data_IF_800949641928
#
_entry.id   IF_800949641928
#
_cell.length_a   1.000
_cell.length_b   1.000
_cell.length_c   1.000
_cell.angle_alpha   90.00
_cell.angle_beta   90.00
_cell.angle_gamma   90.00
#
_symmetry.space_group_name_H-M   'P 1'
#
loop_
_entity.id
_entity.type
_entity.pdbx_description
1 polymer ?
#
# COMPACT_ATOMS: atom_id res chain seq x y z
N UNK A 1 15.45 11.47 -1.98
CA UNK A 1 15.80 10.29 -2.05
C UNK A 1 15.91 9.99 -1.34
N UNK A 2 17.40 10.43 -0.50
CA UNK A 2 18.01 9.64 0.37
C UNK A 2 17.05 10.25 1.75
N UNK A 3 16.45 11.48 1.73
CA UNK A 3 15.26 11.94 2.92
C UNK A 3 14.59 10.73 3.02
N UNK A 4 13.91 10.06 1.81
CA UNK A 4 12.66 9.42 2.25
C UNK A 4 13.11 7.90 3.04
N UNK A 5 14.14 7.79 2.63
CA UNK A 5 15.13 6.31 3.13
C UNK A 5 15.59 6.66 4.36
N UNK A 6 16.24 8.26 4.99
CA UNK A 6 16.14 8.24 6.08
C UNK A 6 14.99 8.79 7.12
N UNK A 7 13.99 9.05 6.70
CA UNK A 7 12.79 9.00 7.25
C UNK A 7 11.82 7.65 7.31
N UNK A 8 12.44 6.99 6.74
CA UNK A 8 11.96 5.68 7.06
C UNK A 8 12.68 4.51 7.94
N UNK A 9 14.08 4.72 7.88
CA UNK A 9 15.00 4.77 8.90
C UNK A 9 14.76 5.12 10.21
N UNK A 10 14.70 6.22 10.69
CA UNK A 10 13.84 7.08 11.67
C UNK A 10 12.45 6.45 12.05
N UNK A 11 11.18 6.10 11.26
CA UNK A 11 10.34 5.63 11.76
C UNK A 11 10.51 4.35 12.54
N UNK A 12 11.38 3.44 11.48
CA UNK A 12 11.98 1.91 11.89
C UNK A 12 12.57 1.94 13.79
N UNK A 13 13.30 2.97 13.79
CA UNK A 13 14.41 3.02 14.69
C UNK A 13 12.91 3.89 15.69
N UNK A 14 12.37 4.26 15.92
CA UNK A 14 11.08 5.36 16.54
C UNK A 14 10.31 4.06 17.27
N UNK A 15 9.53 3.29 15.63
CA UNK A 15 8.84 1.72 16.30
C UNK A 15 9.65 1.17 17.11
N UNK A 16 10.67 0.59 16.88
CA UNK A 16 11.35 0.08 17.41
C UNK A 16 11.88 0.32 18.71
N UNK A 17 12.33 1.82 19.39
CA UNK A 17 12.37 2.23 20.54
C UNK A 17 10.89 1.79 21.26
N UNK A 18 9.68 1.98 20.67
CA UNK A 18 8.36 2.27 21.73
C UNK A 18 7.88 0.65 21.21
N UNK A 19 8.79 -0.08 21.04
CA UNK A 19 8.23 -1.28 21.32
C UNK A 19 7.43 -2.39 22.66
N UNK A 20 8.47 -1.88 23.61
CA UNK A 20 7.98 -2.22 25.04
C UNK A 20 6.89 -2.00 25.51
N UNK A 21 6.25 -1.38 24.78
CA UNK A 21 5.09 -0.88 25.62
C UNK A 21 4.14 -1.79 24.87
N UNK A 22 2.79 -2.11 25.38
CA UNK A 22 1.71 -2.81 25.13
C UNK A 22 0.71 -2.21 24.35
N UNK A 23 0.70 -1.45 23.34
CA UNK A 23 -0.09 -0.75 22.84
C UNK A 23 -0.07 -0.74 21.48
N UNK A 24 -0.01 -2.03 20.80
CA UNK A 24 -0.44 -2.72 19.86
C UNK A 24 -1.80 -2.79 19.60
N UNK A 25 -2.86 -2.84 20.12
CA UNK A 25 -4.51 -2.75 19.62
C UNK A 25 -4.37 -1.18 19.95
N UNK A 26 -3.73 -0.50 20.01
CA UNK A 26 -3.98 1.17 19.72
C UNK A 26 -3.42 1.42 18.54
N UNK A 27 -2.34 1.19 18.21
CA UNK A 27 -1.71 0.85 17.02
C UNK A 27 -2.53 0.82 15.70
N UNK A 28 -3.18 -0.48 15.95
CA UNK A 28 -4.60 -1.25 14.71
C UNK A 28 -4.99 -0.21 14.81
N UNK A 29 -5.63 0.61 15.19
CA UNK A 29 -7.33 1.33 15.38
C UNK A 29 -6.66 2.49 14.75
N UNK A 30 -5.65 3.01 14.72
CA UNK A 30 -4.53 4.36 14.79
C UNK A 30 -4.53 4.24 13.19
N UNK A 31 -3.75 3.17 12.87
CA UNK A 31 -3.65 2.95 11.45
C UNK A 31 -4.62 3.02 10.52
N UNK A 32 -6.10 2.43 11.28
CA UNK A 32 -7.26 2.20 10.23
C UNK A 32 -7.85 3.77 10.22
N UNK A 33 -7.70 4.82 11.33
CA UNK A 33 -8.15 5.76 11.64
C UNK A 33 -7.52 6.61 10.48
N UNK A 34 -6.36 6.78 10.38
CA UNK A 34 -5.13 7.21 9.59
C UNK A 34 -5.65 7.13 8.01
N UNK A 35 -5.03 5.91 7.60
CA UNK A 35 -5.63 5.73 6.21
C UNK A 35 -7.69 5.44 5.82
N UNK A 36 -7.94 5.45 6.81
CA UNK A 36 -9.72 6.39 6.26
C UNK A 36 -9.49 7.69 5.93
N UNK A 37 -8.87 8.93 6.97
CA UNK A 37 -8.45 10.04 7.06
C UNK A 37 -7.88 10.54 5.61
N UNK A 38 -7.31 9.62 5.60
CA UNK A 38 -6.25 9.62 4.16
C UNK A 38 -6.96 9.25 2.66
N UNK A 39 -7.44 8.46 2.82
CA UNK A 39 -8.50 7.66 2.02
C UNK A 39 -9.74 9.18 1.70
N UNK A 40 -10.45 9.61 2.56
CA UNK A 40 -11.20 10.27 2.70
C UNK A 40 -10.64 12.04 2.14
N UNK A 41 -9.54 12.36 2.65
CA UNK A 41 -9.04 13.74 2.38
C UNK A 41 -8.58 13.09 0.56
N UNK A 42 -8.69 12.27 0.04
CA UNK A 42 -7.75 11.70 -1.33
C UNK A 42 -9.14 12.20 -2.36
N UNK A 43 -10.30 11.67 -1.04
CA UNK A 43 -11.64 11.37 -2.03
C UNK A 43 -12.52 12.90 -2.13
N UNK A 44 -12.16 13.64 -1.48
CA UNK A 44 -11.99 15.17 -1.60
C UNK A 44 -11.28 15.78 -2.54
N UNK A 45 -10.57 15.52 -2.39
CA UNK A 45 -9.77 15.91 -3.16
C UNK A 45 -9.71 15.99 -4.75
N UNK A 46 -9.72 14.44 -5.25
CA UNK A 46 -10.12 14.65 -6.63
C UNK A 46 -11.88 14.96 -6.65
N UNK A 47 -12.88 14.51 -5.55
CA UNK A 47 -14.03 15.23 -6.06
C UNK A 47 -14.29 16.94 -6.22
N UNK A 48 -13.56 17.38 -5.76
CA UNK A 48 -13.82 18.81 -6.12
C UNK A 48 -12.81 19.10 -7.12
N UNK A 49 -11.93 18.64 -7.98
CA UNK A 49 -11.12 19.14 -9.18
C UNK A 49 -12.06 18.74 -10.54
N UNK A 50 -12.86 19.50 -10.91
CA UNK A 50 -13.88 19.22 -12.33
C UNK A 50 -12.76 18.87 -13.52
N UNK A 51 -11.69 19.25 -13.74
CA UNK A 51 -10.86 18.70 -14.76
C UNK A 51 -10.67 17.32 -14.60
N UNK A 52 -10.25 16.92 -13.22
CA UNK A 52 -10.06 15.46 -12.90
C UNK A 52 -10.88 14.47 -13.20
N UNK A 53 -12.41 15.28 -12.58
CA UNK A 53 -13.96 14.70 -12.83
C UNK A 53 -13.84 14.56 -14.42
N UNK A 54 -13.91 15.54 -15.30
CA UNK A 54 -14.24 15.38 -16.20
C UNK A 54 -13.08 14.12 -17.37
N UNK A 55 -11.96 14.40 -16.85
CA UNK A 55 -10.48 13.36 -17.47
C UNK A 55 -11.00 12.28 -16.78
N UNK A 56 -11.95 11.52 -15.82
CA UNK A 56 -12.13 10.50 -15.11
C UNK A 56 -12.31 9.51 -15.66
N UNK A 57 -13.06 9.59 -17.16
CA UNK A 57 -14.11 8.66 -17.79
C UNK A 57 -13.08 7.97 -18.51
N UNK A 58 -11.85 8.86 -19.47
CA UNK A 58 -10.47 8.72 -19.86
C UNK A 58 -9.58 7.55 -18.93
N UNK A 59 -9.15 8.72 -18.07
CA UNK A 59 -7.99 8.16 -16.85
C UNK A 59 -8.75 7.14 -16.52
N UNK A 60 -9.66 6.93 -16.05
CA UNK A 60 -10.35 5.77 -15.11
C UNK A 60 -10.39 4.51 -16.33
N UNK A 61 -10.39 4.69 -17.54
CA UNK A 61 -10.47 3.21 -17.92
C UNK A 61 -8.86 2.66 -18.15
N UNK A 62 -7.95 3.56 -18.70
CA UNK A 62 -6.08 3.10 -18.63
C UNK A 62 -6.08 3.35 -16.99
N UNK A 63 -6.66 3.53 -16.23
CA UNK A 63 -5.98 3.46 -14.79
C UNK A 63 -6.70 1.82 -14.16
N UNK A 64 -7.83 1.46 -14.26
CA UNK A 64 -8.49 0.38 -14.60
C UNK A 64 -7.57 -0.99 -14.98
N UNK A 65 -7.51 -0.55 -16.17
CA UNK A 65 -6.87 -1.81 -17.45
C UNK A 65 -5.58 -1.97 -16.57
N UNK A 66 -4.68 -0.71 -16.23
CA UNK A 66 -3.41 -0.93 -15.77
C UNK A 66 -3.31 -1.17 -14.04
N UNK A 67 -4.78 -0.95 -13.21
CA UNK A 67 -4.76 -1.79 -11.76
C UNK A 67 -5.05 -3.21 -11.98
N UNK A 68 -6.09 -3.89 -12.65
CA UNK A 68 -6.20 -4.74 -12.60
C UNK A 68 -5.17 -6.35 -13.59
N UNK A 69 -4.59 -5.35 -14.75
CA UNK A 69 -3.18 -6.11 -15.40
C UNK A 69 -1.73 -5.97 -14.36
N UNK A 70 -1.72 -4.96 -13.48
CA UNK A 70 -0.54 -5.06 -12.42
C UNK A 70 -0.70 -5.94 -11.23
N UNK A 71 -2.65 -5.72 -10.74
CA UNK A 71 -2.31 -6.54 -9.99
C UNK A 71 -2.45 -8.18 -10.26
N UNK A 72 -3.09 -8.67 -10.87
CA UNK A 72 -3.10 -9.65 -11.95
C UNK A 72 -2.02 -10.40 -12.28
N UNK A 73 -0.71 -9.45 -12.68
CA UNK A 73 0.14 -9.63 -13.18
C UNK A 73 1.46 -10.32 -11.79
N UNK A 74 1.07 -8.82 -11.00
CA UNK A 74 1.92 -9.22 -9.45
C UNK A 74 1.78 -10.00 -8.50
N UNK A 75 0.18 -10.91 -8.63
CA UNK A 75 -0.14 -12.04 -8.12
C UNK A 75 -0.21 -13.26 -8.65
N UNK A 76 0.01 -13.47 -10.06
CA UNK A 76 0.49 -14.41 -10.42
C UNK A 76 2.32 -14.43 -10.60
N UNK A 77 2.92 -13.64 -10.71
CA UNK A 77 4.43 -13.41 -10.64
C UNK A 77 4.71 -14.02 -9.13
N UNK A 78 4.44 -13.40 -8.05
CA UNK A 78 4.40 -14.12 -6.91
C UNK A 78 3.87 -15.30 -6.67
N UNK A 79 2.94 -15.78 -6.97
CA UNK A 79 2.53 -17.08 -6.77
C UNK A 79 3.41 -18.12 -7.39
N UNK A 80 4.32 -17.57 -8.63
CA UNK A 80 5.15 -18.78 -9.20
C UNK A 80 6.33 -18.91 -8.36
N UNK A 81 6.48 -17.67 -8.16
CA UNK A 81 7.93 -17.80 -7.43
C UNK A 81 7.68 -18.49 -5.83
N UNK A 82 6.49 -18.26 -5.51
CA UNK A 82 6.51 -18.83 -3.88
C UNK A 82 5.82 -20.05 -4.39
N UNK A 83 6.03 -21.01 -5.69
CA UNK A 83 5.59 -22.49 -6.24
C UNK A 83 7.01 -22.52 -6.85
N UNK A 84 7.77 -21.98 -7.23
CA UNK A 84 9.61 -22.36 -7.27
C UNK A 84 10.00 -22.24 -5.86
N UNK A 85 10.33 -21.52 -5.21
CA UNK A 85 11.05 -21.20 -4.23
C UNK A 85 10.59 -22.12 -2.81
N UNK A 86 8.88 -22.27 -2.64
CA UNK A 86 8.05 -23.04 -1.43
C UNK A 86 8.15 -24.44 -1.51
N UNK A 87 8.32 -25.36 -3.40
CA UNK A 87 8.29 -26.32 -3.89
C UNK A 87 9.17 -26.95 -4.16
N UNK A 88 10.36 -26.41 -3.53
CA UNK A 88 12.12 -27.23 -3.46
C UNK A 88 12.03 -27.62 -1.76
N UNK A 89 11.44 -26.85 -1.03
CA UNK A 89 11.51 -27.57 0.46
C UNK A 89 10.71 -28.60 0.79
N UNK A 90 9.56 -29.32 -0.28
CA UNK A 90 8.87 -30.36 0.62
C UNK A 90 9.04 -31.67 0.21
N UNK A 91 10.01 -32.25 -1.14
CA UNK A 91 10.00 -32.98 -1.37
C UNK A 91 11.55 -33.88 -1.08
N UNK A 92 12.23 -32.95 0.18
CA UNK A 92 13.47 -33.73 0.97
C UNK A 92 13.58 -34.34 1.58
#
# INVERSE_FOLDING_TARGET
MLSIIAAMAVGVAAGYALRHHCWTKYLDRAILGTVALLLFLMGVSVGGNRTLLAGLSSLGVDAFVLAVAGTAGSVLAGAWVYRRAFKNHTDA
#
